data_IF_466072762565
#
_entry.id   IF_466072762565
#
_cell.length_a   1.000
_cell.length_b   1.000
_cell.length_c   1.000
_cell.angle_alpha   90.00
_cell.angle_beta   90.00
_cell.angle_gamma   90.00
#
_symmetry.space_group_name_H-M   'P 1'
#
loop_
_entity.id
_entity.type
_entity.pdbx_description
1 polymer ?
#
# COMPACT_ATOMS: atom_id res chain seq x y z
N UNK A 1 -1.77 -39.66 -37.95
CA UNK A 1 -0.90 -39.46 -39.40
C UNK A 1 -1.08 -40.45 -40.38
N UNK A 2 -1.49 -40.12 -41.78
CA UNK A 2 -1.18 -41.46 -42.71
C UNK A 2 -0.24 -42.16 -42.68
N UNK A 3 -0.10 -43.56 -42.87
CA UNK A 3 1.70 -44.49 -43.03
C UNK A 3 1.86 -43.80 -44.35
N UNK A 4 2.77 -43.47 -44.78
CA UNK A 4 3.53 -42.96 -45.94
C UNK A 4 4.74 -44.16 -46.35
N UNK A 5 4.30 -44.82 -47.49
CA UNK A 5 5.86 -45.83 -48.05
C UNK A 5 6.75 -45.03 -48.68
N UNK A 6 7.50 -46.21 -49.22
CA UNK A 6 8.83 -45.80 -50.05
C UNK A 6 8.44 -45.24 -51.53
N UNK A 7 8.25 -44.17 -52.51
CA UNK A 7 8.13 -43.87 -53.60
C UNK A 7 8.87 -45.10 -54.52
N UNK A 8 8.35 -45.31 -55.07
CA UNK A 8 8.47 -46.59 -56.36
C UNK A 8 9.44 -45.64 -57.09
N UNK A 9 10.54 -46.17 -57.53
CA UNK A 9 11.73 -45.55 -58.56
C UNK A 9 11.44 -45.35 -59.75
N UNK A 10 10.69 -46.22 -60.48
CA UNK A 10 10.12 -46.42 -61.52
C UNK A 10 8.60 -44.89 -61.77
N UNK A 11 8.13 -45.08 -61.31
CA UNK A 11 6.74 -44.51 -60.98
C UNK A 11 6.78 -43.20 -59.89
N UNK A 12 7.31 -43.04 -59.28
CA UNK A 12 6.94 -41.74 -58.31
C UNK A 12 5.88 -41.44 -57.60
N UNK A 13 4.98 -42.61 -57.39
CA UNK A 13 4.07 -43.65 -56.88
C UNK A 13 4.45 -43.96 -55.16
N UNK A 14 4.01 -43.94 -54.12
CA UNK A 14 4.36 -44.48 -52.71
C UNK A 14 3.82 -46.13 -52.85
N UNK A 15 4.83 -46.97 -52.88
CA UNK A 15 4.45 -48.46 -52.82
C UNK A 15 4.69 -49.41 -51.42
N UNK A 16 3.66 -50.08 -50.93
CA UNK A 16 3.91 -50.46 -49.89
C UNK A 16 4.51 -51.43 -49.59
N UNK A 17 4.95 -52.34 -51.01
CA UNK A 17 6.06 -53.59 -50.89
C UNK A 17 6.95 -53.41 -50.84
N UNK A 18 7.37 -52.10 -50.81
CA UNK A 18 8.95 -51.73 -50.93
C UNK A 18 9.61 -51.54 -49.16
N UNK A 19 10.22 -51.82 -49.40
CA UNK A 19 11.65 -51.99 -48.04
C UNK A 19 12.46 -50.62 -48.31
N UNK A 20 12.20 -49.72 -47.24
CA UNK A 20 12.70 -48.40 -47.01
C UNK A 20 14.48 -48.80 -46.64
N UNK A 21 15.28 -48.23 -47.99
CA UNK A 21 16.77 -48.72 -47.77
C UNK A 21 17.37 -47.81 -48.15
N UNK A 22 18.85 -48.19 -46.45
CA UNK A 22 18.70 -46.95 -46.13
C UNK A 22 20.43 -46.62 -47.22
N UNK A 23 20.11 -45.35 -47.73
CA UNK A 23 21.31 -44.90 -49.22
C UNK A 23 22.49 -45.20 -48.48
N UNK A 24 23.37 -45.73 -49.76
CA UNK A 24 24.63 -45.40 -49.84
C UNK A 24 24.97 -44.62 -50.72
N UNK A 25 25.88 -43.80 -50.61
CA UNK A 25 26.36 -42.41 -51.02
C UNK A 25 27.22 -42.65 -52.11
N UNK A 26 27.58 -44.18 -52.11
CA UNK A 26 28.85 -44.30 -53.11
C UNK A 26 28.15 -44.80 -54.65
N UNK A 27 27.42 -44.59 -54.45
CA UNK A 27 26.31 -45.46 -55.92
C UNK A 27 25.09 -44.77 -56.00
N UNK A 28 25.26 -43.37 -55.87
CA UNK A 28 24.46 -42.13 -56.41
C UNK A 28 22.72 -42.47 -56.94
N UNK A 29 22.62 -43.49 -55.91
CA UNK A 29 21.08 -43.73 -55.93
C UNK A 29 20.17 -42.52 -55.55
N UNK A 30 19.45 -41.95 -56.61
CA UNK A 30 18.16 -40.98 -56.45
C UNK A 30 17.14 -41.50 -56.05
N UNK A 31 16.76 -40.42 -54.80
CA UNK A 31 15.67 -40.94 -53.61
C UNK A 31 16.38 -40.50 -52.09
N UNK A 32 17.02 -39.27 -52.01
CA UNK A 32 17.57 -38.35 -51.34
C UNK A 32 16.77 -38.50 -50.07
N UNK A 33 16.31 -39.42 -49.50
CA UNK A 33 15.44 -38.96 -48.69
C UNK A 33 16.11 -39.20 -47.26
N UNK A 34 15.91 -37.60 -46.06
CA UNK A 34 16.63 -37.70 -44.96
C UNK A 34 17.16 -39.13 -44.29
N UNK A 35 18.67 -39.65 -43.70
CA UNK A 35 18.05 -41.16 -43.14
C UNK A 35 17.27 -41.39 -41.93
N UNK A 36 16.76 -41.82 -41.62
CA UNK A 36 15.73 -42.19 -40.75
C UNK A 36 15.62 -41.97 -39.64
N UNK A 37 17.18 -41.62 -38.68
CA UNK A 37 17.61 -40.68 -37.36
C UNK A 37 17.41 -39.73 -37.54
N UNK A 38 17.38 -38.80 -38.57
CA UNK A 38 16.89 -37.42 -38.89
C UNK A 38 15.35 -37.01 -38.62
N UNK A 39 14.54 -37.94 -38.53
CA UNK A 39 13.01 -37.88 -38.14
C UNK A 39 12.98 -38.47 -36.65
N UNK A 40 13.56 -39.69 -36.29
CA UNK A 40 13.45 -40.02 -35.39
C UNK A 40 14.13 -39.34 -34.23
N UNK A 41 15.22 -38.35 -34.15
CA UNK A 41 15.87 -38.16 -33.22
C UNK A 41 15.13 -36.66 -32.38
N UNK A 42 14.36 -36.33 -33.16
CA UNK A 42 13.41 -35.53 -32.27
C UNK A 42 12.24 -35.79 -32.11
N UNK A 43 11.41 -36.95 -32.41
CA UNK A 43 10.63 -37.83 -32.26
C UNK A 43 10.95 -38.79 -30.78
N UNK A 44 12.22 -38.67 -30.64
CA UNK A 44 12.98 -38.91 -29.44
C UNK A 44 12.76 -38.56 -28.10
N UNK A 45 13.09 -37.09 -28.99
CA UNK A 45 13.51 -35.97 -27.63
C UNK A 45 11.89 -35.54 -26.99
N UNK A 46 10.90 -35.76 -28.28
CA UNK A 46 9.52 -35.62 -28.01
C UNK A 46 8.97 -36.07 -27.17
N UNK A 47 9.18 -37.53 -27.11
CA UNK A 47 8.88 -38.71 -26.03
C UNK A 47 9.70 -38.92 -24.71
N UNK A 48 10.88 -38.04 -25.11
CA UNK A 48 11.56 -37.83 -23.79
C UNK A 48 10.83 -36.52 -23.08
N UNK A 49 10.48 -35.89 -23.88
CA UNK A 49 9.63 -34.60 -23.38
C UNK A 49 7.87 -34.89 -22.69
N UNK A 50 7.42 -35.85 -23.67
CA UNK A 50 6.20 -36.47 -23.30
C UNK A 50 6.16 -37.20 -21.54
N UNK A 51 7.31 -37.48 -21.52
CA UNK A 51 8.02 -38.26 -20.68
C UNK A 51 7.58 -37.77 -18.79
N UNK A 52 8.04 -36.60 -17.93
CA UNK A 52 7.50 -37.18 -16.39
C UNK A 52 6.47 -36.16 -15.60
N UNK A 53 5.37 -35.81 -17.00
CA UNK A 53 4.21 -34.79 -15.92
C UNK A 53 3.11 -35.89 -15.41
N UNK A 54 3.67 -37.41 -15.62
CA UNK A 54 3.01 -38.68 -14.94
C UNK A 54 1.40 -38.72 -16.13
N UNK A 55 1.95 -38.56 -16.95
CA UNK A 55 1.23 -39.50 -18.55
C UNK A 55 1.66 -40.79 -18.29
N UNK A 56 1.30 -41.81 -18.75
CA UNK A 56 1.71 -42.72 -19.40
C UNK A 56 1.47 -42.95 -21.15
N UNK A 57 3.02 -43.26 -21.77
CA UNK A 57 2.64 -43.48 -23.00
C UNK A 57 1.58 -44.95 -23.23
N UNK A 58 1.13 -45.13 -24.54
CA UNK A 58 0.66 -46.33 -25.26
C UNK A 58 1.13 -47.03 -26.10
N UNK A 59 1.64 -47.98 -26.33
CA UNK A 59 1.67 -49.22 -24.95
C UNK A 59 2.67 -49.91 -25.47
N UNK A 60 3.72 -50.29 -24.77
CA UNK A 60 3.15 -50.66 -22.59
C UNK A 60 3.05 -49.37 -22.23
N UNK A 61 4.04 -48.47 -22.53
CA UNK A 61 4.32 -46.83 -21.97
C UNK A 61 4.19 -46.61 -20.67
N UNK A 62 5.17 -47.23 -19.89
CA UNK A 62 6.04 -46.34 -18.60
C UNK A 62 6.43 -44.56 -19.56
N UNK A 63 7.01 -45.54 -21.11
CA UNK A 63 7.58 -43.90 -21.80
C UNK A 63 7.44 -43.03 -22.03
N UNK A 64 6.40 -42.93 -20.81
CA UNK A 64 6.34 -41.52 -20.35
C UNK A 64 6.93 -40.61 -18.80
N UNK A 65 7.76 -40.89 -18.35
CA UNK A 65 8.60 -40.67 -17.13
C UNK A 65 10.26 -39.95 -17.13
N UNK A 66 10.22 -38.79 -18.11
CA UNK A 66 11.70 -37.68 -17.77
C UNK A 66 11.58 -36.16 -18.26
N UNK A 67 10.81 -35.69 -19.55
CA UNK A 67 10.52 -34.05 -19.38
C UNK A 67 9.45 -33.23 -19.67
N UNK A 68 8.25 -33.96 -19.55
CA UNK A 68 6.85 -33.11 -19.09
C UNK A 68 7.00 -33.45 -17.31
N UNK A 69 7.90 -33.88 -16.54
CA UNK A 69 8.67 -32.80 -15.51
C UNK A 69 8.49 -31.49 -15.27
N UNK A 70 9.82 -30.85 -17.08
CA UNK A 70 9.29 -29.65 -17.15
C UNK A 70 7.91 -28.93 -16.94
N UNK A 71 7.03 -30.22 -17.64
CA UNK A 71 5.52 -29.39 -17.85
C UNK A 71 4.79 -29.53 -16.28
N UNK A 72 5.82 -30.53 -15.44
CA UNK A 72 5.25 -30.59 -13.68
C UNK A 72 6.07 -30.06 -12.94
N UNK A 73 6.65 -29.02 -13.64
CA UNK A 73 6.85 -27.76 -12.51
C UNK A 73 5.84 -27.07 -12.88
N UNK A 74 5.08 -27.02 -13.75
CA UNK A 74 3.59 -26.57 -13.17
C UNK A 74 2.15 -27.44 -12.84
N UNK A 75 2.70 -28.97 -12.57
CA UNK A 75 1.73 -29.74 -12.28
C UNK A 75 0.77 -29.43 -11.00
N UNK A 76 -0.82 -28.71 -11.61
CA UNK A 76 -1.71 -29.48 -10.76
C UNK A 76 -1.89 -30.34 -10.26
N UNK A 77 -2.12 -31.11 -9.08
CA UNK A 77 -1.73 -32.23 -8.38
C UNK A 77 -3.14 -32.94 -8.14
N UNK A 78 -3.79 -33.17 -9.34
CA UNK A 78 -4.99 -33.56 -9.39
C UNK A 78 -6.35 -33.89 -8.95
N UNK A 79 -7.40 -34.70 -8.38
CA UNK A 79 -8.22 -34.33 -7.62
C UNK A 79 -7.69 -34.06 -6.00
N UNK A 80 -8.15 -32.87 -5.48
CA UNK A 80 -7.73 -32.41 -3.69
C UNK A 80 -8.73 -33.49 -3.13
N UNK A 81 -8.54 -34.41 -2.49
CA UNK A 81 -9.27 -34.74 -1.71
C UNK A 81 -9.29 -34.43 0.13
N UNK A 82 -10.61 -34.02 0.63
CA UNK A 82 -10.59 -33.91 1.79
C UNK A 82 -10.65 -35.12 2.69
N UNK A 83 -10.18 -35.97 2.84
CA UNK A 83 -10.30 -36.58 4.39
C UNK A 83 -11.30 -36.15 5.15
N UNK A 84 -10.99 -37.08 6.82
CA UNK A 84 -12.19 -36.75 7.68
C UNK A 84 -11.91 -35.45 8.51
N UNK A 85 -10.82 -34.36 8.12
CA UNK A 85 -10.68 -33.20 8.62
C UNK A 85 -10.88 -32.33 7.50
N UNK A 86 -11.45 -30.73 7.66
CA UNK A 86 -11.28 -29.56 6.93
C UNK A 86 -9.94 -29.71 6.72
N UNK A 87 -9.11 -29.65 7.44
CA UNK A 87 -7.36 -29.04 7.66
C UNK A 87 -6.74 -30.44 7.07
N UNK A 88 -7.10 -31.20 6.79
CA UNK A 88 -6.29 -32.54 6.30
C UNK A 88 -6.47 -32.76 4.84
N UNK A 89 -5.35 -32.02 3.46
CA UNK A 89 -5.67 -32.69 2.40
C UNK A 89 -4.68 -33.82 2.18
N UNK A 90 -5.68 -34.27 0.99
CA UNK A 90 -4.98 -35.72 0.26
C UNK A 90 -4.91 -35.54 -1.39
N UNK A 91 -3.65 -35.61 -1.24
CA UNK A 91 -3.64 -35.65 -3.07
C UNK A 91 -2.44 -36.58 -3.40
N UNK A 92 -2.45 -37.02 -4.83
CA UNK A 92 -1.73 -38.07 -5.29
C UNK A 92 -1.25 -37.27 -7.26
N UNK A 93 0.12 -38.10 -7.22
CA UNK A 93 0.68 -37.27 -8.51
C UNK A 93 -0.43 -37.93 -9.60
N UNK A 94 -0.49 -37.55 -10.58
CA UNK A 94 -1.16 -38.45 -11.85
C UNK A 94 -0.26 -39.52 -12.57
N UNK A 95 -1.05 -40.59 -12.99
CA UNK A 95 -0.10 -41.40 -13.51
C UNK A 95 0.40 -42.71 -12.84
N UNK A 96 1.22 -43.96 -12.86
CA UNK A 96 2.15 -44.75 -12.19
C UNK A 96 3.48 -44.05 -12.46
N UNK A 97 3.39 -42.62 -11.85
CA UNK A 97 5.02 -42.36 -11.93
C UNK A 97 5.35 -41.83 -10.66
N UNK A 98 6.28 -42.96 -10.08
CA UNK A 98 7.07 -42.63 -8.66
C UNK A 98 8.18 -41.72 -8.17
N UNK A 99 7.37 -40.59 -7.92
CA UNK A 99 8.99 -39.27 -7.94
C UNK A 99 9.56 -39.58 -6.49
N UNK A 100 11.04 -39.83 -6.93
CA UNK A 100 11.88 -39.77 -5.65
C UNK A 100 11.38 -39.25 -4.44
N UNK A 101 11.47 -38.21 -4.60
CA UNK A 101 11.61 -36.56 -3.35
C UNK A 101 10.65 -35.93 -3.86
N UNK A 102 10.31 -35.03 -3.01
CA UNK A 102 9.71 -33.50 -3.19
C UNK A 102 10.96 -32.87 -3.96
N UNK A 103 10.22 -31.91 -4.86
CA UNK A 103 11.82 -30.49 -5.30
C UNK A 103 11.12 -29.37 -4.70
N UNK A 104 12.25 -28.77 -4.46
CA UNK A 104 12.05 -26.87 -4.71
C UNK A 104 11.13 -26.47 -5.70
N UNK A 105 10.54 -25.38 -5.43
CA UNK A 105 9.41 -25.04 -6.38
C UNK A 105 8.52 -25.92 -7.04
N UNK A 106 8.12 -27.23 -6.80
CA UNK A 106 6.84 -27.90 -7.20
C UNK A 106 5.77 -27.29 -6.33
N UNK A 107 4.56 -27.14 -6.88
CA UNK A 107 3.23 -26.58 -7.18
C UNK A 107 1.91 -27.10 -7.08
N UNK A 108 1.16 -27.00 -6.24
CA UNK A 108 -0.42 -27.75 -6.20
C UNK A 108 -1.02 -26.56 -5.95
N UNK A 109 -2.52 -26.65 -6.88
CA UNK A 109 -3.92 -26.15 -6.58
C UNK A 109 -4.65 -26.19 -7.02
N UNK A 110 -5.98 -26.13 -6.03
CA UNK A 110 -7.36 -27.30 -6.42
C UNK A 110 -8.14 -25.87 -5.15
N UNK A 111 -9.41 -26.30 -5.03
CA UNK A 111 -10.46 -25.61 -4.43
C UNK A 111 -11.05 -26.90 -3.41
N UNK A 112 -11.55 -26.23 -2.11
CA UNK A 112 -11.79 -26.96 -1.26
C UNK A 112 -13.62 -26.92 -0.68
N UNK A 113 -13.89 -27.95 -0.77
CA UNK A 113 -15.95 -27.31 -0.20
C UNK A 113 -15.94 -26.64 1.08
N UNK A 114 -15.40 -26.64 2.23
CA UNK A 114 -15.87 -26.04 3.18
C UNK A 114 -14.28 -25.33 3.44
N UNK A 115 -14.31 -24.49 4.21
CA UNK A 115 -13.23 -23.50 4.63
C UNK A 115 -12.39 -24.11 5.91
N UNK A 116 -11.17 -23.95 5.93
CA UNK A 116 -10.33 -24.42 6.99
C UNK A 116 -10.28 -24.00 8.43
N UNK A 117 -10.11 -24.59 9.07
CA UNK A 117 -10.35 -24.01 10.42
C UNK A 117 -9.25 -24.29 11.26
N UNK A 118 -8.20 -24.09 10.74
CA UNK A 118 -6.85 -24.02 11.73
C UNK A 118 -5.68 -23.78 10.45
N UNK A 119 -4.47 -24.71 11.38
CA UNK A 119 -3.12 -25.40 10.50
C UNK A 119 -3.55 -26.40 9.66
N UNK A 120 -3.20 -26.64 8.50
CA UNK A 120 -3.31 -27.27 7.56
C UNK A 120 -2.53 -28.39 7.22
N UNK A 121 -2.62 -30.00 6.65
CA UNK A 121 -1.31 -30.19 6.71
C UNK A 121 -1.70 -31.01 4.81
N UNK A 122 -0.92 -31.11 4.06
CA UNK A 122 -0.86 -31.84 2.98
C UNK A 122 -0.31 -33.76 2.71
N UNK A 123 -1.05 -34.32 2.58
CA UNK A 123 -0.40 -35.98 2.57
C UNK A 123 -0.17 -36.17 0.89
N UNK A 124 0.73 -36.57 0.42
CA UNK A 124 1.20 -36.61 -0.84
C UNK A 124 1.24 -38.69 -0.98
N UNK A 125 0.91 -38.46 -1.94
CA UNK A 125 1.16 -39.87 -2.91
C UNK A 125 1.62 -40.19 -4.12
N UNK A 126 2.17 -41.01 -4.22
CA UNK A 126 3.04 -41.49 -5.98
C UNK A 126 4.62 -40.65 -5.37
N UNK A 127 5.07 -40.93 -4.43
CA UNK A 127 6.65 -40.44 -3.81
C UNK A 127 7.29 -42.04 -3.35
N UNK A 128 8.44 -42.22 -3.96
CA UNK A 128 9.09 -43.76 -3.85
C UNK A 128 9.44 -43.09 -2.06
N UNK A 129 10.19 -42.75 -1.23
CA UNK A 129 9.65 -41.99 -0.35
C UNK A 129 8.77 -41.00 -0.07
N UNK A 130 7.67 -41.90 1.09
CA UNK A 130 6.86 -41.10 0.96
C UNK A 130 6.91 -39.84 1.81
N UNK A 131 6.90 -38.43 1.46
CA UNK A 131 7.14 -37.01 2.56
C UNK A 131 6.10 -36.92 3.74
N UNK A 132 5.39 -37.68 3.78
CA UNK A 132 4.46 -37.93 5.23
C UNK A 132 3.24 -36.77 4.85
N UNK A 133 2.79 -36.04 5.99
CA UNK A 133 2.11 -34.90 6.05
C UNK A 133 3.25 -33.86 6.49
N UNK A 134 2.75 -32.90 5.33
CA UNK A 134 3.76 -31.91 4.90
C UNK A 134 2.66 -30.87 4.90
N UNK A 135 3.51 -29.37 5.78
CA UNK A 135 2.76 -28.42 6.65
C UNK A 135 2.03 -27.31 5.02
N UNK A 136 1.20 -26.81 5.72
CA UNK A 136 0.37 -25.85 4.47
C UNK A 136 0.60 -24.56 5.72
N UNK A 137 1.31 -23.54 4.90
CA UNK A 137 1.92 -22.44 5.27
C UNK A 137 1.51 -20.65 4.95
N UNK A 138 1.49 -20.07 5.52
CA UNK A 138 0.88 -18.83 4.60
C UNK A 138 2.16 -18.57 3.98
N UNK A 139 2.17 -17.33 3.14
CA UNK A 139 3.38 -16.54 2.35
C UNK A 139 4.57 -16.05 3.21
N UNK A 140 4.30 -15.73 4.48
CA UNK A 140 4.77 -15.22 5.40
C UNK A 140 5.74 -15.79 6.49
N UNK A 141 5.37 -17.51 6.53
CA UNK A 141 6.14 -17.92 7.59
C UNK A 141 4.94 -18.77 8.16
N UNK A 142 3.91 -18.31 8.90
CA UNK A 142 3.51 -19.02 10.14
C UNK A 142 2.34 -19.97 9.56
N UNK A 143 1.37 -21.10 10.03
CA UNK A 143 0.66 -21.56 10.15
C UNK A 143 -0.16 -21.16 9.76
N UNK A 144 -1.22 -21.66 8.71
CA UNK A 144 -2.98 -21.11 8.32
C UNK A 144 -3.68 -20.53 9.84
N UNK A 145 -4.42 -19.87 9.27
CA UNK A 145 -5.39 -19.62 10.18
C UNK A 145 -6.73 -19.87 9.69
N UNK A 146 -8.23 -20.23 10.47
CA UNK A 146 -8.98 -20.47 9.79
C UNK A 146 -9.91 -19.23 9.03
N UNK A 147 -9.90 -20.05 7.74
CA UNK A 147 -10.47 -19.13 6.90
C UNK A 147 -9.47 -18.80 5.57
N UNK A 148 -8.43 -18.87 5.67
CA UNK A 148 -6.69 -18.43 5.23
C UNK A 148 -6.96 -19.43 3.58
N UNK A 149 -8.18 -20.37 3.36
CA UNK A 149 -8.34 -21.27 2.28
C UNK A 149 -10.04 -21.19 2.29
N UNK A 150 -10.40 -20.75 1.90
CA UNK A 150 -12.07 -20.60 2.00
C UNK A 150 -12.55 -21.59 1.10
N UNK A 151 -14.08 -21.64 1.27
CA UNK A 151 -14.79 -23.23 0.78
C UNK A 151 -14.84 -22.30 -0.99
N UNK A 152 -14.69 -22.82 -1.71
CA UNK A 152 -14.83 -23.11 -3.46
C UNK A 152 -14.01 -21.82 -3.78
N UNK A 153 -13.37 -21.27 -3.24
CA UNK A 153 -11.90 -20.46 -3.93
C UNK A 153 -10.71 -21.20 -4.43
N UNK A 154 -10.28 -21.09 -5.75
CA UNK A 154 -9.15 -21.55 -6.22
C UNK A 154 -7.72 -21.01 -5.53
N UNK A 155 -6.95 -22.19 -4.74
CA UNK A 155 -5.98 -21.34 -3.73
C UNK A 155 -4.88 -22.40 -4.68
N UNK A 156 -3.64 -21.72 -4.85
CA UNK A 156 -2.28 -21.81 -4.40
C UNK A 156 -1.31 -22.63 -3.70
N UNK A 157 0.07 -23.38 -3.59
CA UNK A 157 0.52 -23.81 -3.18
C UNK A 157 2.05 -24.16 -3.27
N UNK A 158 3.33 -23.68 -3.36
CA UNK A 158 4.70 -23.95 -3.78
C UNK A 158 5.32 -24.52 -3.16
N UNK A 159 5.97 -25.61 -2.86
CA UNK A 159 7.07 -26.23 -1.98
C UNK A 159 8.82 -25.18 -2.25
N UNK A 160 8.94 -24.95 -0.62
CA UNK A 160 10.35 -24.02 -0.38
C UNK A 160 11.45 -25.16 -0.17
N UNK A 161 11.21 -26.58 -0.13
CA UNK A 161 12.32 -27.37 0.79
C UNK A 161 11.53 -28.06 1.79
N UNK A 162 11.19 -27.21 2.72
CA UNK A 162 10.97 -27.97 4.17
C UNK A 162 9.05 -28.14 4.21
N UNK A 163 8.11 -26.78 3.28
CA UNK A 163 7.34 -26.98 3.96
C UNK A 163 6.46 -26.32 2.44
N UNK A 164 5.21 -26.00 1.83
CA UNK A 164 4.09 -25.80 0.85
C UNK A 164 3.84 -24.50 1.23
N UNK A 165 4.32 -23.44 0.43
CA UNK A 165 4.43 -22.29 0.88
C UNK A 165 2.65 -21.36 -0.07
N UNK A 166 2.19 -20.85 0.43
CA UNK A 166 0.51 -19.82 -0.50
C UNK A 166 1.28 -19.22 -1.32
N UNK A 167 1.51 -19.55 -2.63
CA UNK A 167 2.02 -18.54 -3.73
C UNK A 167 0.95 -17.50 -4.42
N UNK A 168 -0.79 -17.53 -4.77
CA UNK A 168 -0.90 -16.30 -4.65
C UNK A 168 -2.19 -16.19 -3.52
N UNK A 169 -2.19 -14.94 -3.54
CA UNK A 169 -3.31 -14.64 -2.30
C UNK A 169 -4.43 -14.81 -2.71
N UNK A 170 -5.40 -15.69 -2.11
CA UNK A 170 -6.99 -15.81 -1.94
C UNK A 170 -7.76 -14.17 -2.35
N UNK A 171 -7.44 -13.16 -2.12
CA UNK A 171 -7.60 -11.78 -2.10
C UNK A 171 -7.77 -11.39 -0.52
N UNK A 172 -8.03 -12.24 0.42
CA UNK A 172 -8.63 -12.10 2.06
C UNK A 172 -7.31 -11.33 2.91
N UNK A 173 -5.92 -12.04 2.99
CA UNK A 173 -4.92 -11.47 3.70
C UNK A 173 -4.45 -9.90 3.95
N UNK A 174 -4.79 -9.95 2.38
CA UNK A 174 -4.04 -7.69 2.59
C UNK A 174 -5.43 -7.39 1.79
N UNK A 175 -6.27 -7.70 1.17
CA UNK A 175 -7.12 -6.74 0.66
C UNK A 175 -8.02 -6.60 1.66
N UNK A 176 -8.39 -7.67 2.33
CA UNK A 176 -9.68 -7.57 3.42
C UNK A 176 -8.76 -6.89 4.49
N UNK A 177 -7.36 -7.22 4.82
CA UNK A 177 -7.23 -6.46 5.99
C UNK A 177 -6.91 -4.65 5.78
N UNK A 178 -6.57 -4.41 4.55
CA UNK A 178 -6.15 -3.53 3.82
C UNK A 178 -7.43 -2.16 3.64
N UNK A 179 -8.55 -2.89 3.45
CA UNK A 179 -9.56 -2.28 3.26
C UNK A 179 -10.71 -1.98 4.47
N UNK A 180 -10.53 -2.98 5.43
CA UNK A 180 -10.91 -3.10 6.88
C UNK A 180 -9.92 -1.70 7.31
N UNK A 181 -8.98 -1.65 7.34
CA UNK A 181 -7.92 -0.38 8.10
C UNK A 181 -8.63 0.59 7.09
N UNK A 182 -8.73 0.73 5.95
CA UNK A 182 -9.53 2.05 5.42
C UNK A 182 -10.79 2.22 5.80
N UNK A 183 -11.51 1.09 6.18
CA UNK A 183 -13.52 1.28 6.07
C UNK A 183 -13.60 2.10 7.71
N UNK A 184 -12.26 1.37 8.56
CA UNK A 184 -12.56 1.72 10.26
C UNK A 184 -11.75 2.67 10.63
N UNK A 185 -10.87 3.56 9.47
CA UNK A 185 -10.77 4.86 9.86
C UNK A 185 -11.35 6.26 9.97
N UNK A 186 -11.37 6.61 11.26
CA UNK A 186 -12.06 7.96 11.34
C UNK A 186 -11.96 9.09 10.52
N UNK A 187 -12.46 9.89 10.10
CA UNK A 187 -12.65 10.80 9.49
C UNK A 187 -11.87 11.98 9.59
N UNK A 188 -11.65 12.10 10.84
CA UNK A 188 -10.62 13.02 11.78
C UNK A 188 -10.44 12.22 12.81
N UNK A 189 -8.88 12.85 13.37
CA UNK A 189 -8.48 12.20 14.82
C UNK A 189 -8.29 13.10 15.85
N UNK A 190 -9.29 13.20 16.85
CA UNK A 190 -8.93 13.91 18.08
C UNK A 190 -7.36 13.73 18.73
N UNK A 191 -6.43 14.44 19.07
CA UNK A 191 -5.90 14.70 20.00
C UNK A 191 -5.46 15.73 20.79
N UNK A 192 -4.72 15.58 21.49
CA UNK A 192 -4.88 16.47 22.84
C UNK A 192 -3.45 17.43 22.86
N UNK A 193 -3.10 18.47 23.32
CA UNK A 193 -1.75 19.26 23.68
C UNK A 193 -2.04 19.77 24.90
N UNK A 194 -1.23 19.41 26.10
CA UNK A 194 -1.21 19.79 27.20
C UNK A 194 0.99 20.55 27.50
N UNK A 195 1.00 21.51 27.32
CA UNK A 195 2.32 22.26 27.44
C UNK A 195 2.99 22.29 28.81
N UNK A 196 2.55 21.95 29.69
CA UNK A 196 2.49 21.77 31.37
C UNK A 196 3.17 19.89 31.25
N UNK A 197 2.30 19.46 31.19
CA UNK A 197 2.14 17.74 31.63
C UNK A 197 2.29 17.21 30.73
N UNK A 198 1.99 17.32 29.46
CA UNK A 198 1.79 16.08 28.19
C UNK A 198 3.39 16.24 28.07
N UNK A 199 3.65 15.15 26.96
CA UNK A 199 5.18 14.59 26.58
C UNK A 199 5.01 14.19 24.73
N UNK A 200 5.54 14.62 24.19
CA UNK A 200 6.04 14.20 22.67
C UNK A 200 6.02 12.67 22.10
N UNK A 201 6.32 12.11 22.84
CA UNK A 201 6.32 10.57 23.12
C UNK A 201 5.04 9.72 23.05
N UNK A 202 3.98 10.50 23.48
CA UNK A 202 2.18 9.87 23.54
C UNK A 202 2.02 10.14 22.48
N UNK A 203 0.49 9.24 22.70
CA UNK A 203 -0.06 8.86 21.54
C UNK A 203 -1.23 10.38 21.48
N UNK A 204 -1.41 10.79 22.06
CA UNK A 204 -2.18 12.07 22.00
C UNK A 204 -3.75 11.96 22.56
N UNK A 205 -4.12 10.48 22.64
CA UNK A 205 -5.72 10.25 22.35
C UNK A 205 -6.21 10.64 23.37
N UNK A 206 -5.73 11.09 24.75
CA UNK A 206 -6.72 11.49 25.70
C UNK A 206 -5.38 12.61 26.76
N UNK A 207 -6.64 13.44 27.52
CA UNK A 207 -5.82 14.44 28.23
C UNK A 207 -4.49 14.12 28.63
N UNK A 208 -4.62 12.82 29.56
CA UNK A 208 -3.68 11.94 30.50
C UNK A 208 -2.46 11.22 29.70
N UNK A 209 -2.91 11.81 28.51
CA UNK A 209 -1.66 11.49 27.13
C UNK A 209 -1.57 12.35 26.13
N UNK A 210 -1.64 13.69 26.32
CA UNK A 210 -1.29 14.31 25.79
C UNK A 210 -0.26 15.02 24.91
N UNK A 211 0.37 15.59 23.88
CA UNK A 211 1.53 15.72 23.15
C UNK A 211 1.65 17.03 24.07
N UNK A 212 3.01 17.23 23.73
CA UNK A 212 3.76 18.49 24.89
C UNK A 212 3.11 19.61 23.95
N UNK A 213 3.84 19.47 22.52
CA UNK A 213 4.04 20.30 22.01
C UNK A 213 3.17 20.83 20.61
N UNK A 214 2.63 21.51 20.35
CA UNK A 214 1.24 21.64 18.81
C UNK A 214 2.10 21.44 17.77
N UNK A 215 3.50 21.48 17.89
CA UNK A 215 4.57 20.34 16.48
C UNK A 215 4.06 19.31 16.79
N UNK A 216 4.81 18.26 17.51
CA UNK A 216 4.52 17.20 17.72
C UNK A 216 3.13 16.87 17.40
N UNK A 217 1.96 17.12 17.40
CA UNK A 217 0.73 17.05 17.21
C UNK A 217 0.06 16.90 15.75
N UNK A 218 0.83 18.40 15.36
CA UNK A 218 0.62 18.95 13.99
C UNK A 218 1.41 17.36 12.97
N UNK A 219 2.69 16.88 13.19
CA UNK A 219 3.41 15.94 12.41
C UNK A 219 2.37 15.06 12.22
N UNK A 220 1.18 14.42 12.87
CA UNK A 220 0.24 13.79 12.57
C UNK A 220 -0.72 13.72 11.02
N UNK A 221 -0.54 15.17 11.00
CA UNK A 221 -1.28 15.64 9.67
C UNK A 221 -0.84 14.97 8.44
N UNK A 222 0.26 14.45 8.41
CA UNK A 222 0.19 13.92 7.12
C UNK A 222 -0.62 12.45 6.94
N UNK A 223 -1.28 12.12 7.97
CA UNK A 223 -1.94 10.75 8.03
C UNK A 223 -3.32 11.00 8.28
N UNK A 224 -4.02 12.20 8.63
CA UNK A 224 -5.37 12.33 8.92
C UNK A 224 -5.37 13.78 9.36
N UNK A 225 -6.57 14.17 8.83
CA UNK A 225 -7.36 15.48 9.46
C UNK A 225 -7.51 15.46 11.22
N UNK A 226 -7.49 16.36 11.75
CA UNK A 226 -7.35 16.45 12.82
C UNK A 226 -8.03 17.68 13.88
N UNK A 227 -8.53 17.05 15.37
CA UNK A 227 -9.20 17.72 15.78
C UNK A 227 -8.23 18.05 17.09
N UNK A 228 -7.52 19.29 17.45
CA UNK A 228 -6.35 19.50 18.34
C UNK A 228 -6.97 20.04 19.53
N UNK A 229 -7.12 19.49 20.52
CA UNK A 229 -7.60 20.14 21.90
C UNK A 229 -6.52 21.16 22.68
N UNK A 230 -6.65 21.84 23.06
CA UNK A 230 -5.78 22.87 24.19
C UNK A 230 -6.05 23.00 25.53
N UNK A 231 -4.89 22.36 26.07
CA UNK A 231 -5.16 22.50 27.58
C UNK A 231 -4.43 23.21 28.32
N UNK A 232 -3.65 24.06 27.50
CA UNK A 232 -2.96 25.06 27.83
C UNK A 232 -2.49 26.01 26.96
N UNK A 233 -1.50 26.67 26.92
CA UNK A 233 -1.28 28.29 26.38
C UNK A 233 0.04 27.20 25.58
N UNK A 234 -0.25 27.56 23.68
CA UNK A 234 1.51 26.85 23.19
C UNK A 234 2.08 27.94 22.38
N UNK A 235 2.92 27.34 22.13
CA UNK A 235 3.68 28.00 20.99
C UNK A 235 3.86 26.85 19.59
N UNK A 236 3.82 27.53 19.06
CA UNK A 236 4.05 26.93 17.19
C UNK A 236 5.61 27.21 16.62
N UNK A 237 6.32 26.34 16.96
CA UNK A 237 7.66 27.15 16.82
C UNK A 237 8.21 26.65 15.12
N UNK A 238 7.69 25.43 14.67
CA UNK A 238 8.46 24.92 13.05
C UNK A 238 7.19 25.46 12.04
N UNK A 239 8.03 25.70 10.58
CA UNK A 239 6.77 26.33 10.06
C UNK A 239 6.83 24.17 9.25
N UNK A 240 5.72 23.82 8.80
CA UNK A 240 4.62 22.74 8.31
C UNK A 240 4.03 22.62 7.55
N UNK A 241 4.21 21.78 6.50
CA UNK A 241 3.19 21.34 5.33
C UNK A 241 1.84 20.63 5.87
N UNK A 242 0.65 21.36 5.78
CA UNK A 242 -0.48 20.73 6.15
C UNK A 242 -1.10 20.32 5.00
N UNK A 243 -1.47 19.28 5.18
CA UNK A 243 -2.10 17.90 3.82
C UNK A 243 -3.73 17.21 4.08
N UNK A 244 -4.01 17.83 5.54
CA UNK A 244 -5.16 17.12 5.83
C UNK A 244 -5.94 18.77 6.23
N UNK A 245 -7.35 18.32 6.79
CA UNK A 245 -8.16 19.89 7.43
C UNK A 245 -7.68 19.52 8.66
N UNK A 246 -7.74 20.52 9.55
CA UNK A 246 -7.36 20.80 11.14
C UNK A 246 -7.97 22.08 11.61
N UNK A 247 -8.39 21.83 12.74
CA UNK A 247 -9.03 22.54 13.71
C UNK A 247 -8.29 22.23 15.04
N UNK A 248 -7.75 23.84 16.05
CA UNK A 248 -6.92 24.32 16.72
C UNK A 248 -8.13 24.72 17.70
N UNK A 249 -8.08 24.08 19.01
CA UNK A 249 -9.61 24.58 19.76
C UNK A 249 -8.96 24.88 20.84
N UNK A 250 -9.04 26.06 22.22
CA UNK A 250 -8.73 26.08 23.12
C UNK A 250 -10.18 25.41 24.18
N UNK A 251 -10.11 24.54 24.83
CA UNK A 251 -10.58 23.72 26.16
C UNK A 251 -10.69 23.54 27.30
N UNK A 252 -11.36 22.90 28.06
CA UNK A 252 -11.28 22.74 29.59
C UNK A 252 -11.77 21.00 29.18
N UNK A 253 -10.90 20.02 30.41
CA UNK A 253 -11.39 18.41 29.98
C UNK A 253 -11.62 18.16 31.19
N UNK A 254 -12.30 16.72 31.45
CA UNK A 254 -12.21 16.32 32.74
C UNK A 254 -10.99 14.75 32.19
N UNK A 255 -10.51 13.95 33.45
CA UNK A 255 -9.82 13.03 33.19
C UNK A 255 -9.80 12.09 32.48
N UNK A 256 -11.17 11.97 31.70
CA UNK A 256 -12.09 10.93 30.53
C UNK A 256 -11.80 11.59 29.05
N UNK A 257 -11.10 13.24 29.05
CA UNK A 257 -11.23 13.84 27.75
C UNK A 257 -12.61 14.20 27.30
N UNK A 258 -13.99 13.88 28.37
CA UNK A 258 -14.79 14.67 28.06
C UNK A 258 -15.02 16.34 28.23
N UNK A 259 -15.16 17.23 27.67
CA UNK A 259 -14.92 18.76 27.46
C UNK A 259 -16.04 19.03 28.09
N UNK A 260 -15.27 19.66 28.93
CA UNK A 260 -15.84 20.57 30.12
C UNK A 260 -16.26 21.94 29.86
N UNK A 261 -15.78 22.50 28.91
CA UNK A 261 -16.01 23.79 28.39
C UNK A 261 -14.69 24.36 27.14
N UNK A 262 -15.46 25.50 27.02
CA UNK A 262 -14.49 26.15 26.25
C UNK A 262 -13.40 27.38 26.72
N UNK A 263 -12.53 27.19 26.71
CA UNK A 263 -11.73 28.14 27.12
C UNK A 263 -10.31 28.80 26.01
N UNK A 264 -10.38 30.05 26.08
CA UNK A 264 -9.31 31.39 25.38
C UNK A 264 -7.86 30.76 25.79
N UNK A 265 -7.26 30.18 24.66
CA UNK A 265 -5.68 29.18 24.44
C UNK A 265 -5.00 29.96 24.08
N UNK A 266 -3.75 30.66 24.31
CA UNK A 266 -2.42 31.24 23.80
C UNK A 266 -2.02 30.23 22.19
N UNK A 267 -1.77 30.82 21.48
CA UNK A 267 -0.62 30.17 19.96
C UNK A 267 -0.03 30.66 19.93
N UNK A 268 0.84 31.00 20.50
CA UNK A 268 2.08 31.91 20.40
C UNK A 268 2.87 31.48 18.70
N UNK A 269 2.97 32.73 18.23
CA UNK A 269 3.59 32.27 17.07
C UNK A 269 5.25 32.63 16.95
N UNK A 270 6.40 32.06 16.82
CA UNK A 270 7.33 31.84 16.34
C UNK A 270 8.18 32.82 14.42
N UNK A 271 9.16 34.40 15.23
CA UNK A 271 9.11 35.23 13.82
C UNK A 271 9.95 34.11 12.81
N UNK A 272 11.00 33.49 13.42
CA UNK A 272 11.20 32.58 12.62
C UNK A 272 11.33 31.19 13.31
N UNK A 273 11.05 30.30 11.94
CA UNK A 273 10.90 29.32 12.36
C UNK A 273 11.86 28.00 12.81
N UNK A 274 11.94 26.96 13.53
CA UNK A 274 13.17 26.29 14.11
C UNK A 274 13.84 25.64 13.34
N UNK A 275 13.16 24.72 12.12
CA UNK A 275 13.58 24.36 10.87
C UNK A 275 13.16 25.44 9.88
N UNK A 276 13.87 26.80 9.94
CA UNK A 276 14.18 27.80 9.15
C UNK A 276 15.84 27.79 8.84
N UNK A 277 16.52 27.67 7.64
CA UNK A 277 15.85 27.83 6.39
C UNK A 277 14.91 26.97 6.02
N UNK A 278 14.31 26.52 4.88
CA UNK A 278 13.64 25.66 4.25
C UNK A 278 14.30 25.69 2.63
N UNK A 279 14.34 24.87 1.62
CA UNK A 279 14.51 24.84 0.67
C UNK A 279 13.87 26.35 -0.01
N UNK A 280 12.78 27.16 0.27
CA UNK A 280 12.02 28.46 -0.61
C UNK A 280 12.61 29.30 0.43
N UNK A 281 13.38 29.25 1.36
CA UNK A 281 14.29 30.52 2.02
C UNK A 281 14.31 30.27 3.59
N UNK A 282 14.59 31.53 4.25
CA UNK A 282 14.46 31.91 5.73
C UNK A 282 12.67 32.06 5.57
N UNK A 283 11.79 31.42 6.87
CA UNK A 283 10.67 31.26 7.18
C UNK A 283 10.19 31.19 8.41
N UNK A 284 8.98 32.22 8.79
CA UNK A 284 8.64 32.18 10.04
C UNK A 284 7.40 30.94 10.04
N UNK A 285 7.19 30.74 11.83
CA UNK A 285 6.33 29.39 12.34
C UNK A 285 5.48 29.33 11.84
N UNK A 286 4.57 28.03 11.50
CA UNK A 286 2.93 28.04 11.20
C UNK A 286 3.05 27.14 9.97
N UNK A 287 2.21 27.21 9.08
CA UNK A 287 2.06 26.15 7.98
C UNK A 287 2.04 26.71 6.56
N UNK A 288 2.37 25.81 5.54
CA UNK A 288 1.42 25.53 4.27
C UNK A 288 0.81 24.94 4.25
N UNK A 289 -0.31 25.56 3.28
CA UNK A 289 -1.72 24.75 3.07
C UNK A 289 -1.82 24.59 1.64
N UNK A 290 -2.30 23.35 1.56
CA UNK A 290 -2.03 22.89 -0.06
C UNK A 290 -3.82 22.08 -0.12
N UNK A 291 -5.00 23.65 -0.88
CA UNK A 291 -6.10 23.11 -1.08
C UNK A 291 -7.51 22.98 0.57
N UNK A 292 -6.95 23.33 1.47
CA UNK A 292 -7.27 22.94 2.65
C UNK A 292 -7.73 23.86 4.03
N UNK A 293 -8.52 23.39 4.88
CA UNK A 293 -8.86 24.41 5.95
C UNK A 293 -8.11 24.29 7.11
N UNK A 294 -7.71 25.37 8.02
CA UNK A 294 -7.17 25.18 8.91
C UNK A 294 -8.14 26.36 9.79
N UNK A 295 -8.55 25.50 11.15
CA UNK A 295 -9.85 26.43 11.68
C UNK A 295 -8.74 26.47 13.02
N UNK A 296 -9.33 27.91 13.75
CA UNK A 296 -8.90 28.24 15.04
C UNK A 296 -10.42 28.24 15.82
N UNK A 297 -10.42 27.49 17.43
CA UNK A 297 -11.71 28.07 17.79
C UNK A 297 -11.14 28.39 19.24
N UNK A 298 -11.42 29.52 19.66
CA UNK A 298 -11.34 29.93 21.30
C UNK A 298 -9.79 30.22 21.62
N UNK A 299 -8.86 30.67 19.99
CA UNK A 299 -7.44 31.06 20.39
C UNK A 299 -7.00 32.22 20.77
N UNK A 300 -6.38 33.08 21.58
CA UNK A 300 -5.52 33.41 21.51
C UNK A 300 -4.17 33.67 20.54
N UNK A 301 -4.56 34.11 18.79
CA UNK A 301 -3.37 34.27 18.33
C UNK A 301 -2.65 35.24 18.46
N UNK A 302 -1.18 34.70 18.80
CA UNK A 302 0.51 36.09 18.94
C UNK A 302 0.94 36.19 17.93
N UNK A 303 0.87 37.01 16.99
CA UNK A 303 1.78 37.47 16.07
C UNK A 303 3.08 37.92 16.67
N UNK A 304 4.64 37.14 16.32
CA UNK A 304 5.66 37.94 16.79
C UNK A 304 6.12 38.88 16.01
N UNK A 305 7.24 39.31 16.49
CA UNK A 305 8.11 40.26 15.22
C UNK A 305 8.71 39.20 14.56
N UNK A 306 8.94 39.52 13.02
CA UNK A 306 9.88 38.74 12.60
C UNK A 306 11.03 39.55 12.00
N UNK A 307 12.46 38.61 12.27
CA UNK A 307 13.70 38.87 11.78
C UNK A 307 14.31 39.48 10.70
N UNK A 308 14.84 40.56 10.66
CA UNK A 308 15.30 41.10 8.95
C UNK A 308 15.97 39.87 8.37
N UNK A 309 15.45 39.77 7.10
CA UNK A 309 16.05 38.65 6.04
C UNK A 309 14.81 37.54 5.79
N UNK A 310 14.65 37.54 6.95
CA UNK A 310 12.92 36.68 6.94
C UNK A 310 12.06 36.73 5.70
N UNK A 311 12.74 35.93 4.34
CA UNK A 311 11.79 35.85 3.38
C UNK A 311 10.35 35.79 3.03
N UNK A 312 10.01 34.69 4.22
CA UNK A 312 8.56 34.19 4.36
C UNK A 312 7.92 34.83 5.67
N UNK A 313 7.40 35.59 5.56
CA UNK A 313 6.92 36.50 6.90
C UNK A 313 5.28 36.01 7.20
N UNK A 314 4.97 35.80 6.15
CA UNK A 314 3.11 34.86 6.56
C UNK A 314 3.20 33.94 7.67
N UNK A 315 2.53 33.59 8.09
CA UNK A 315 2.51 32.72 9.18
C UNK A 315 1.58 31.81 8.60
N UNK A 316 0.54 31.37 7.73
CA UNK A 316 -0.05 30.59 7.54
C UNK A 316 -0.77 31.22 5.91
N UNK A 317 0.68 30.07 5.17
CA UNK A 317 0.57 30.38 3.28
C UNK A 317 -0.27 29.27 2.54
N UNK A 318 -1.39 29.65 2.26
CA UNK A 318 -1.99 29.16 0.87
C UNK A 318 -1.12 29.13 -0.17
N UNK A 319 -1.19 27.68 -0.39
CA UNK A 319 -0.89 28.00 -1.68
C UNK A 319 -1.69 27.20 -2.68
N UNK A 320 -2.49 26.38 -2.81
CA UNK A 320 -3.52 26.03 -4.03
C UNK A 320 -4.86 26.31 -3.77
N UNK A 321 -5.52 27.49 -3.22
CA UNK A 321 -6.43 27.54 -2.68
C UNK A 321 -6.92 26.95 -0.84
N UNK A 322 -7.42 27.18 0.08
CA UNK A 322 -7.94 26.35 1.25
C UNK A 322 -8.07 28.26 2.29
N UNK A 323 -8.65 27.77 3.40
CA UNK A 323 -9.07 28.53 4.39
C UNK A 323 -8.52 28.63 5.27
N UNK A 324 -7.78 30.08 6.20
CA UNK A 324 -7.92 30.00 7.26
C UNK A 324 -8.75 30.97 8.45
N UNK A 325 -9.50 29.71 9.61
CA UNK A 325 -11.16 30.11 9.56
C UNK A 325 -11.12 30.63 11.48
N UNK A 326 -11.34 31.64 11.59
CA UNK A 326 -11.18 31.81 13.15
C UNK A 326 -12.50 32.25 13.71
N UNK A 327 -12.94 31.27 14.66
CA UNK A 327 -14.02 31.32 15.25
C UNK A 327 -14.04 31.78 16.90
N UNK A 328 -14.74 32.99 17.48
CA UNK A 328 -14.33 33.02 18.78
C UNK A 328 -13.34 32.95 19.61
N UNK A 329 -11.93 33.67 18.64
CA UNK A 329 -10.56 33.82 18.61
C UNK A 329 -10.70 35.19 18.86
N UNK A 330 -9.23 35.22 19.35
CA UNK A 330 -8.46 36.86 19.65
C UNK A 330 -7.28 37.12 18.75
N UNK A 331 -7.15 38.01 17.78
CA UNK A 331 -5.48 37.90 16.79
C UNK A 331 -4.82 39.15 17.66
N UNK A 332 -3.31 39.07 17.86
CA UNK A 332 -2.77 39.99 18.27
C UNK A 332 -1.43 40.32 17.72
N UNK A 333 -0.95 41.50 18.14
CA UNK A 333 0.18 41.42 17.47
C UNK A 333 1.38 41.93 18.64
N UNK A 334 2.73 41.62 18.98
CA UNK A 334 3.62 41.27 20.19
C UNK A 334 4.33 42.85 19.84
N UNK A 335 4.69 43.07 18.39
CA UNK A 335 5.57 44.31 18.22
C UNK A 335 5.68 44.80 16.77
N UNK A 336 5.69 45.45 16.26
CA UNK A 336 6.04 46.70 15.18
C UNK A 336 6.23 45.61 13.94
N UNK A 337 7.15 44.75 13.88
CA UNK A 337 6.92 44.04 12.31
C UNK A 337 6.52 42.56 12.56
N UNK A 338 5.07 42.44 12.93
CA UNK A 338 4.44 41.39 12.96
C UNK A 338 4.58 40.10 11.35
N UNK A 339 4.78 40.50 10.57
CA UNK A 339 5.22 40.21 9.31
C UNK A 339 3.45 39.95 9.13
N UNK A 340 2.47 38.94 8.74
CA UNK A 340 0.88 38.87 8.39
C UNK A 340 0.86 37.63 8.64
N UNK A 341 -0.04 37.35 9.42
CA UNK A 341 -1.33 36.34 9.37
C UNK A 341 -1.56 34.96 8.12
N UNK A 342 -1.89 36.16 7.41
CA UNK A 342 -2.36 34.89 5.96
C UNK A 342 -1.45 35.44 4.71
N UNK A 343 -1.21 34.45 4.06
CA UNK A 343 -0.06 34.55 2.94
C UNK A 343 -0.56 33.58 1.81
N UNK A 344 -0.90 34.50 0.38
CA UNK A 344 -1.18 33.64 -0.86
C UNK A 344 0.33 33.29 -1.50
N UNK A 345 0.87 32.17 -1.51
CA UNK A 345 1.58 31.80 -2.67
C UNK A 345 1.36 32.98 -4.13
N UNK A 346 2.25 33.52 -4.58
CA UNK A 346 1.59 34.27 -6.03
C UNK A 346 1.82 33.71 -7.31
N UNK A 347 0.07 33.76 -7.53
CA UNK A 347 -0.27 33.04 -8.97
C UNK A 347 -1.45 31.87 -8.91
N UNK A 348 -1.56 31.73 -7.72
CA UNK A 348 -2.16 30.08 -7.17
C UNK A 348 -3.86 30.81 -6.69
N UNK A 349 -4.69 29.62 -6.63
CA UNK A 349 -6.16 30.19 -6.06
C UNK A 349 -6.52 31.47 -5.23
N UNK A 350 -7.42 32.04 -4.80
CA UNK A 350 -8.18 32.48 -3.76
C UNK A 350 -7.54 32.10 -2.23
N UNK A 351 -7.12 32.81 -1.37
CA UNK A 351 -7.27 32.27 -0.18
C UNK A 351 -8.20 32.75 0.51
N UNK A 352 -8.86 31.86 1.40
CA UNK A 352 -9.84 32.40 2.25
C UNK A 352 -9.38 33.17 3.66
N UNK A 353 -9.54 34.06 4.11
CA UNK A 353 -9.96 34.35 5.96
C UNK A 353 -11.28 34.56 5.84
N UNK A 354 -11.51 33.92 7.11
CA UNK A 354 -13.16 33.97 7.35
C UNK A 354 -12.88 33.87 9.12
N UNK A 355 -13.47 35.25 9.46
CA UNK A 355 -13.34 35.33 11.00
C UNK A 355 -14.82 36.02 11.06
N UNK A 356 -14.97 34.86 12.11
CA UNK A 356 -16.57 35.11 13.02
C UNK A 356 -16.01 35.49 14.30
N UNK A 357 -17.28 36.06 15.14
CA UNK A 357 -17.19 36.53 16.49
C UNK A 357 -15.46 36.21 17.20
N UNK A 358 -14.74 37.11 16.30
CA UNK A 358 -13.62 37.47 17.22
C UNK A 358 -12.87 38.52 17.12
N UNK A 359 -11.96 38.84 17.90
CA UNK A 359 -11.81 40.41 18.36
C UNK A 359 -10.47 40.39 17.46
N UNK A 360 -9.80 41.54 16.88
CA UNK A 360 -8.26 42.11 16.26
C UNK A 360 -8.16 42.79 17.45
N UNK A 361 -7.02 43.23 17.98
CA UNK A 361 -6.45 43.95 18.47
C UNK A 361 -6.26 45.18 17.41
N UNK A 362 -5.76 46.35 17.74
CA UNK A 362 -5.41 47.89 17.34
C UNK A 362 -4.39 47.67 16.50
N UNK A 363 -3.69 47.01 16.37
CA UNK A 363 -2.27 47.16 15.65
C UNK A 363 -2.16 45.86 14.30
N UNK A 364 -3.45 45.24 14.73
CA UNK A 364 -3.75 43.64 13.72
C UNK A 364 -4.33 43.98 12.26
N UNK A 365 -5.18 44.86 12.46
CA UNK A 365 -5.56 44.75 11.16
C UNK A 365 -4.87 45.05 9.19
N UNK A 366 -3.57 45.94 9.42
CA UNK A 366 -2.43 45.57 8.73
C UNK A 366 -2.09 44.68 8.11
N UNK A 367 -1.75 43.69 9.30
CA UNK A 367 -1.17 42.20 9.53
C UNK A 367 -1.76 41.23 9.17
N UNK A 368 -3.36 41.14 9.10
CA UNK A 368 -3.78 40.17 8.35
C UNK A 368 -3.46 39.63 7.42
N UNK A 369 -3.64 40.00 6.76
CA UNK A 369 -3.56 39.66 5.03
C UNK A 369 -2.04 40.17 4.54
N UNK A 370 -1.23 39.21 3.44
CA UNK A 370 -0.08 39.70 2.92
C UNK A 370 -0.47 40.81 1.75
N UNK A 371 0.40 41.93 1.85
CA UNK A 371 0.25 42.95 0.86
C UNK A 371 -1.76 43.32 0.71
N UNK A 372 -2.27 43.52 2.06
CA UNK A 372 -3.58 44.31 2.75
C UNK A 372 -3.15 45.37 3.47
N UNK A 373 -3.54 46.40 2.86
CA UNK A 373 -2.69 47.33 4.28
C UNK A 373 -4.11 47.57 5.05
N UNK A 374 -3.64 48.24 6.42
CA UNK A 374 -4.91 48.56 7.34
C UNK A 374 -6.06 49.31 6.65
N UNK A 375 -7.01 49.24 6.90
CA UNK A 375 -8.37 50.10 6.43
C UNK A 375 -8.61 49.19 4.90
N UNK A 376 -8.11 48.43 4.36
CA UNK A 376 -8.40 47.92 3.11
C UNK A 376 -8.80 47.01 3.07
N UNK A 377 -10.11 46.35 2.18
CA UNK A 377 -10.90 45.78 1.77
C UNK A 377 -9.41 44.57 1.21
N UNK A 378 -9.43 43.42 1.86
CA UNK A 378 -9.15 42.35 1.38
C UNK A 378 -9.87 41.28 0.14
N UNK A 379 -10.99 41.69 -0.34
CA UNK A 379 -11.65 40.64 -1.52
C UNK A 379 -11.44 41.95 -2.37
N UNK A 380 -10.67 41.48 -3.26
CA UNK A 380 -10.22 42.22 -4.29
C UNK A 380 -9.38 41.15 -5.58
N UNK A 381 -8.21 40.55 -4.98
CA UNK A 381 -7.48 39.93 -5.78
C UNK A 381 -6.94 38.74 -5.40
N UNK A 382 -6.47 38.25 -4.52
CA UNK A 382 -5.55 37.23 -3.87
C UNK A 382 -6.29 36.76 -2.59
N UNK A 383 -7.69 37.25 -1.83
CA UNK A 383 -8.31 36.82 -0.83
C UNK A 383 -10.11 36.59 -1.10
N UNK A 384 -10.25 35.80 -0.10
CA UNK A 384 -11.87 35.70 0.14
C UNK A 384 -12.00 36.31 1.74
N UNK A 385 -12.87 37.10 2.38
CA UNK A 385 -13.04 37.06 3.40
C UNK A 385 -14.26 37.58 3.93
N UNK A 386 -14.63 37.67 4.67
CA UNK A 386 -16.16 38.27 5.19
C UNK A 386 -15.73 39.75 5.67
N UNK A 387 -14.39 39.95 6.33
CA UNK A 387 -13.92 41.25 6.57
C UNK A 387 -14.14 42.12 4.95
N UNK A 388 -14.78 43.04 5.40
CA UNK A 388 -14.84 44.18 4.23
C UNK A 388 -14.37 45.64 4.34
N UNK A 389 -13.15 45.29 5.41
CA UNK A 389 -12.19 46.23 5.72
C UNK A 389 -10.83 45.16 6.78
N UNK A 390 -10.02 45.13 6.33
CA UNK A 390 -9.04 44.68 7.55
C UNK A 390 -8.21 45.61 8.32
#
# INVERSE_FOLDING_TARGET
>A
MKQHYPLDPVTGIENPALAWANGNPSTGTDGSYPPFGLFLDPQKELLNLQRASGLSDSADGSDTAQASQAVSRGTWLGTIGQPATVNDLVTALPGSVIWPALLIGMEFSGAISAPNTGPMTVTMTGFGTLPGKVNLLGKAGGALQAGDVPANVPFKFRFDGTAFRMGAPVVSDQAATAMSVILTKPAALVVWVDPLNGNDANDGTLPGKAYKTLDAALAKTQSYSLTIYLLGDVTWNLRQNLFNNNTIQGVTADAAGNITGYTLRGVTLKGEANNSPLPQGRCAAGAFLYSLNLSFSYCYILMPDIPSGVAIFDHFRVINGGNVVLSACTVATAGSAPGALIGNAAGNAQAGGYIGGSTLSGSTPGHLFYSVSAGQNPNGVLYRSNLTSA
#
